data_IF_001162447677
#
_entry.id   IF_001162447677
#
_cell.length_a   1.000
_cell.length_b   1.000
_cell.length_c   1.000
_cell.angle_alpha   90.00
_cell.angle_beta   90.00
_cell.angle_gamma   90.00
#
_symmetry.space_group_name_H-M   'P 1'
#
loop_
_entity.id
_entity.type
_entity.pdbx_description
1 polymer ?
#
# COMPACT_ATOMS: atom_id res chain seq x y z
N UNK A 1 20.99 8.09 3.71
CA UNK A 1 20.45 7.90 2.39
C UNK A 1 21.18 7.49 1.31
N UNK A 2 21.86 7.69 0.28
CA UNK A 2 22.48 7.36 -0.97
C UNK A 2 23.15 6.00 -0.50
N UNK A 3 23.55 5.34 0.52
CA UNK A 3 24.23 4.76 0.82
C UNK A 3 23.28 3.37 1.20
N UNK A 4 22.01 4.12 2.01
CA UNK A 4 20.66 2.82 2.25
C UNK A 4 20.11 2.49 0.98
N UNK A 5 19.79 3.51 0.12
CA UNK A 5 18.88 3.71 -1.05
C UNK A 5 19.60 2.85 -2.64
N UNK A 6 21.55 2.83 -2.72
CA UNK A 6 22.14 2.23 -3.55
C UNK A 6 22.06 0.67 -2.96
N UNK A 7 21.85 0.33 -1.39
CA UNK A 7 21.70 -0.99 -1.25
C UNK A 7 20.65 -1.80 -1.48
N UNK A 8 19.31 -0.89 -1.36
CA UNK A 8 18.23 -1.27 -1.54
C UNK A 8 17.81 -1.55 -2.78
N UNK A 9 18.56 -0.84 -4.20
CA UNK A 9 18.39 -0.78 -5.49
C UNK A 9 19.26 -2.71 -5.95
N UNK A 10 19.92 -2.76 -5.07
CA UNK A 10 21.07 -4.14 -5.25
C UNK A 10 20.61 -5.45 -4.73
N UNK A 11 19.21 -5.26 -3.69
CA UNK A 11 18.15 -6.17 -3.63
C UNK A 11 16.71 -6.58 -3.87
N UNK A 12 17.04 -5.21 -5.28
CA UNK A 12 15.38 -5.10 -5.76
C UNK A 12 14.29 -4.43 -5.34
N UNK A 13 14.72 -3.81 -3.88
CA UNK A 13 13.77 -3.13 -2.97
C UNK A 13 13.20 -2.08 -3.67
N UNK A 14 12.03 -1.22 -3.52
CA UNK A 14 11.13 -0.07 -3.80
C UNK A 14 11.18 1.27 -2.79
N UNK A 15 12.14 1.80 -3.19
CA UNK A 15 11.72 3.46 -2.12
C UNK A 15 10.26 3.60 -2.19
N UNK A 16 9.69 3.68 -0.90
CA UNK A 16 8.71 4.62 -0.31
C UNK A 16 8.96 5.71 -0.12
N UNK A 17 9.21 7.03 -0.88
CA UNK A 17 10.04 8.20 0.16
C UNK A 17 8.51 8.99 0.30
N UNK A 18 8.52 9.22 2.20
CA UNK A 18 7.46 9.98 2.68
C UNK A 18 8.24 11.11 2.56
N UNK A 19 7.39 12.43 2.15
CA UNK A 19 8.42 13.52 2.16
C UNK A 19 8.14 14.82 3.46
N UNK A 20 7.37 14.19 3.88
CA UNK A 20 6.72 14.83 5.07
C UNK A 20 5.83 14.28 5.85
N UNK A 21 5.56 14.80 7.19
CA UNK A 21 4.62 14.41 8.30
C UNK A 21 3.88 15.57 8.75
N UNK A 22 2.80 15.14 9.87
CA UNK A 22 1.69 16.05 10.13
C UNK A 22 2.42 17.37 11.14
N UNK A 23 3.94 17.04 11.39
CA UNK A 23 4.82 17.75 12.20
C UNK A 23 5.26 18.80 11.54
N UNK A 24 5.68 18.58 10.63
CA UNK A 24 6.50 19.21 9.69
C UNK A 24 6.22 19.73 8.78
N UNK A 25 4.88 19.45 8.30
CA UNK A 25 4.35 19.74 6.52
C UNK A 25 4.19 20.99 6.65
N UNK A 26 3.93 21.82 7.60
CA UNK A 26 3.42 23.63 7.71
C UNK A 26 5.24 23.68 7.59
N UNK A 27 5.81 23.19 8.09
CA UNK A 27 7.45 23.96 8.17
C UNK A 27 8.04 24.32 7.36
N UNK A 28 7.86 23.91 5.85
CA UNK A 28 8.20 25.22 4.79
C UNK A 28 7.08 25.58 4.09
N UNK A 29 7.22 27.15 3.59
CA UNK A 29 6.07 27.44 3.30
C UNK A 29 4.90 27.75 3.81
N UNK A 30 4.86 27.22 4.88
CA UNK A 30 3.41 27.40 5.60
C UNK A 30 2.53 26.44 4.56
N UNK A 31 2.94 25.44 4.33
CA UNK A 31 2.52 23.93 3.69
C UNK A 31 2.59 24.51 2.42
N UNK A 32 2.78 25.56 1.90
CA UNK A 32 2.29 25.59 0.53
C UNK A 32 3.86 25.07 -0.34
N UNK A 33 3.17 25.33 -1.77
CA UNK A 33 4.40 24.79 -2.78
C UNK A 33 5.24 26.07 -2.79
N UNK A 34 6.07 26.85 -1.95
CA UNK A 34 6.83 27.82 -2.33
C UNK A 34 8.13 27.57 -2.68
N UNK A 35 9.33 28.42 -1.98
CA UNK A 35 10.42 28.51 -2.71
C UNK A 35 10.87 27.89 -1.66
N UNK A 36 10.96 27.26 -0.41
CA UNK A 36 11.84 26.70 0.32
C UNK A 36 11.64 25.08 0.14
N UNK A 37 9.97 24.89 -0.57
CA UNK A 37 9.43 23.61 -0.52
C UNK A 37 9.89 22.75 -1.94
N UNK A 38 10.15 23.26 -2.93
CA UNK A 38 10.66 23.66 -4.15
C UNK A 38 12.04 23.56 -4.04
N UNK A 39 12.61 24.17 -3.37
CA UNK A 39 14.31 23.75 -3.44
C UNK A 39 14.22 22.36 -2.65
N UNK A 40 13.74 21.85 -1.72
CA UNK A 40 13.45 20.62 -1.01
C UNK A 40 13.05 19.48 -2.01
N UNK A 41 12.29 19.65 -2.80
CA UNK A 41 11.85 18.61 -3.60
C UNK A 41 12.88 18.83 -4.64
N UNK A 42 13.25 19.46 -5.15
CA UNK A 42 14.17 19.77 -6.21
C UNK A 42 15.57 18.93 -5.70
N UNK A 43 15.83 19.35 -4.60
CA UNK A 43 16.96 18.93 -3.77
C UNK A 43 16.87 16.73 -3.66
N UNK A 44 15.83 16.76 -3.33
CA UNK A 44 15.11 15.00 -3.17
C UNK A 44 15.45 14.24 -4.71
N UNK A 45 14.88 15.20 -5.60
CA UNK A 45 14.86 14.85 -6.93
C UNK A 45 16.06 14.69 -8.02
N UNK A 46 17.38 15.85 -7.47
CA UNK A 46 18.05 15.54 -7.81
C UNK A 46 19.09 14.46 -7.35
N UNK A 47 18.66 14.25 -6.36
CA UNK A 47 19.68 13.42 -5.46
C UNK A 47 19.32 11.85 -5.64
N UNK A 48 17.78 11.61 -5.73
CA UNK A 48 17.40 10.13 -5.54
C UNK A 48 16.73 9.81 -6.83
N UNK A 49 16.31 10.65 -7.45
CA UNK A 49 15.42 10.11 -8.72
C UNK A 49 15.68 9.64 -9.72
N UNK A 50 17.68 9.04 -9.19
CA UNK A 50 17.90 8.31 -10.60
C UNK A 50 17.34 6.65 -10.28
N UNK A 51 16.82 6.32 -8.79
CA UNK A 51 16.68 5.32 -8.42
C UNK A 51 15.38 4.68 -9.02
N UNK A 52 15.67 2.78 -9.54
CA UNK A 52 14.81 2.82 -10.97
C UNK A 52 13.13 2.51 -9.99
N UNK A 53 13.11 1.75 -8.65
CA UNK A 53 11.58 1.46 -7.73
C UNK A 53 11.77 2.61 -6.82
N UNK A 54 11.24 3.45 -7.11
CA UNK A 54 10.94 4.81 -6.26
C UNK A 54 9.40 4.85 -6.63
N UNK A 55 8.46 5.28 -5.38
CA UNK A 55 7.52 6.11 -5.17
C UNK A 55 7.88 7.17 -4.09
N UNK A 56 7.16 8.70 -4.79
CA UNK A 56 6.88 10.07 -3.99
C UNK A 56 5.87 9.68 -3.06
N UNK A 57 6.24 9.59 -1.75
CA UNK A 57 4.54 10.11 -1.28
C UNK A 57 4.91 11.45 -0.43
N UNK A 58 3.67 12.40 -0.69
CA UNK A 58 2.93 13.31 -0.41
C UNK A 58 3.17 14.04 0.89
N UNK A 59 3.03 12.80 1.79
CA UNK A 59 3.47 12.76 3.34
C UNK A 59 2.45 12.33 3.78
N UNK A 60 3.03 11.69 5.04
CA UNK A 60 2.14 11.12 6.36
C UNK A 60 1.08 11.94 6.89
N UNK A 61 -0.02 11.39 7.32
CA UNK A 61 -1.44 12.33 8.07
C UNK A 61 -0.73 13.96 8.12
N UNK A 62 -1.01 14.22 6.35
CA UNK A 62 -0.19 16.00 6.38
C UNK A 62 -1.77 16.66 6.31
N UNK A 63 -1.42 17.80 6.61
CA UNK A 63 -3.08 18.56 6.75
C UNK A 63 -2.79 19.53 5.58
N UNK A 64 -1.86 19.18 4.38
CA UNK A 64 -2.42 20.05 3.13
C UNK A 64 -3.72 19.73 2.41
N UNK A 65 -4.07 21.29 1.90
CA UNK A 65 -5.12 21.26 1.50
C UNK A 65 -4.85 20.51 -0.17
N UNK A 66 -6.52 20.29 -0.93
CA UNK A 66 -6.65 19.40 -2.44
C UNK A 66 -5.47 20.20 -3.50
N UNK A 67 -5.52 21.87 -3.51
CA UNK A 67 -4.88 22.29 -3.95
C UNK A 67 -3.54 22.34 -4.01
N UNK A 68 -2.80 22.35 -2.88
CA UNK A 68 -1.33 22.04 -2.20
C UNK A 68 -1.15 20.41 -2.93
N UNK A 69 -1.30 19.71 -2.40
CA UNK A 69 -1.24 18.15 -3.13
C UNK A 69 -1.40 17.96 -4.36
N UNK A 70 -2.17 18.83 -4.91
CA UNK A 70 -2.23 18.57 -6.58
C UNK A 70 -1.01 19.40 -7.10
N UNK A 71 -0.47 20.46 -6.39
CA UNK A 71 0.69 21.20 -6.71
C UNK A 71 1.79 20.15 -6.73
N UNK A 72 2.28 19.77 -5.58
CA UNK A 72 2.71 19.06 -5.64
C UNK A 72 2.93 17.70 -6.64
N UNK A 73 1.79 17.30 -6.23
CA UNK A 73 1.94 16.02 -7.60
C UNK A 73 2.09 16.45 -8.89
N UNK A 74 2.12 17.44 -9.44
CA UNK A 74 2.47 18.36 -10.45
C UNK A 74 3.94 18.53 -10.56
N UNK A 75 4.72 19.08 -9.45
CA UNK A 75 5.89 19.32 -9.44
C UNK A 75 6.78 18.32 -9.33
N UNK A 76 6.01 17.16 -8.71
CA UNK A 76 7.38 15.69 -8.99
C UNK A 76 7.17 15.35 -10.58
N UNK A 77 5.63 15.31 -10.83
CA UNK A 77 5.52 14.42 -12.14
C UNK A 77 6.23 15.34 -13.41
N UNK A 78 6.69 17.17 -13.33
CA UNK A 78 7.45 17.93 -14.08
C UNK A 78 8.57 17.90 -13.85
N UNK A 79 9.59 17.39 -12.82
CA UNK A 79 10.85 17.90 -12.34
C UNK A 79 11.27 16.54 -11.87
N UNK A 80 10.72 15.31 -12.02
CA UNK A 80 11.36 14.05 -11.95
C UNK A 80 11.45 13.68 -13.60
N UNK A 81 12.81 12.87 -13.78
CA UNK A 81 12.54 12.89 -15.42
C UNK A 81 12.14 11.60 -15.46
N UNK A 82 11.85 10.78 -14.86
CA UNK A 82 11.51 9.44 -14.88
C UNK A 82 10.12 9.11 -14.40
N UNK A 83 9.50 10.16 -14.03
CA UNK A 83 8.16 10.26 -13.69
C UNK A 83 7.76 8.91 -12.73
N UNK A 84 8.51 9.08 -11.49
CA UNK A 84 7.88 7.56 -10.70
C UNK A 84 6.66 8.27 -10.37
N UNK A 85 5.82 7.02 -9.65
CA UNK A 85 4.50 7.48 -9.09
C UNK A 85 4.20 8.04 -7.86
N UNK A 86 3.76 9.06 -7.80
CA UNK A 86 3.39 10.34 -6.39
C UNK A 86 2.20 9.23 -6.07
N UNK A 87 1.88 9.60 -4.89
CA UNK A 87 0.96 8.69 -3.86
C UNK A 87 0.56 9.71 -2.69
N UNK A 88 -0.29 9.46 -1.89
CA UNK A 88 -0.72 10.54 -0.48
C UNK A 88 -0.92 9.49 0.12
N UNK A 89 -0.34 9.26 1.72
CA UNK A 89 -0.59 8.61 2.82
C UNK A 89 -2.07 9.79 3.62
N UNK A 90 -2.82 9.43 4.64
CA UNK A 90 -3.91 9.84 5.13
C UNK A 90 -3.95 9.59 6.02
N UNK A 91 -4.45 10.16 7.09
CA UNK A 91 -5.12 9.88 8.50
C UNK A 91 -6.17 8.76 8.37
N UNK A 92 -6.32 8.32 9.69
CA UNK A 92 -7.33 6.90 9.53
C UNK A 92 -8.37 7.55 9.58
N UNK A 93 -9.40 6.99 8.56
CA UNK A 93 -11.16 7.42 8.15
C UNK A 93 -10.82 8.30 7.29
N UNK A 94 -9.42 9.11 6.79
CA UNK A 94 -10.04 10.79 6.01
C UNK A 94 -9.81 9.99 4.55
N UNK A 95 -9.57 8.83 4.29
CA UNK A 95 -9.46 8.61 2.32
C UNK A 95 -10.20 9.14 1.60
N UNK A 96 -11.95 9.35 1.67
CA UNK A 96 -12.62 10.19 1.22
C UNK A 96 -12.36 11.61 1.03
N UNK A 97 -12.00 12.28 2.22
CA UNK A 97 -11.61 13.78 2.03
C UNK A 97 -10.23 13.73 1.59
N UNK A 98 -8.92 12.94 1.03
CA UNK A 98 -7.86 13.48 0.81
C UNK A 98 -7.96 12.84 -0.56
N UNK A 99 -9.01 11.57 -1.04
CA UNK A 99 -8.55 10.94 -2.26
C UNK A 99 -9.64 11.58 -3.54
N UNK A 100 -10.79 11.41 -2.71
CA UNK A 100 -11.64 12.37 -3.53
C UNK A 100 -11.10 12.91 -5.05
N UNK A 101 -10.91 14.33 -4.14
CA UNK A 101 -10.39 15.63 -4.78
C UNK A 101 -9.52 14.82 -6.06
N UNK A 102 -8.28 13.82 -5.65
CA UNK A 102 -7.77 13.82 -6.44
C UNK A 102 -7.98 12.96 -7.81
N UNK A 103 -9.21 12.17 -7.67
CA UNK A 103 -9.37 11.21 -8.54
C UNK A 103 -9.31 11.86 -10.31
N UNK A 104 -8.92 11.12 -10.93
CA UNK A 104 -8.75 11.83 -12.53
C UNK A 104 -7.77 12.91 -12.53
N UNK A 105 -7.09 13.19 -11.53
CA UNK A 105 -5.70 14.30 -11.53
C UNK A 105 -4.92 13.48 -12.49
N UNK A 106 -4.26 14.29 -13.30
CA UNK A 106 -4.06 13.71 -13.73
C UNK A 106 -1.91 12.67 -13.56
N UNK A 107 -1.36 13.95 -12.64
CA UNK A 107 -0.22 13.59 -11.89
C UNK A 107 -0.11 13.34 -11.24
N UNK A 108 -1.19 12.35 -10.25
CA UNK A 108 -0.95 11.88 -8.89
C UNK A 108 -1.58 10.08 -9.31
N UNK A 109 -1.04 8.88 -9.27
CA UNK A 109 -0.82 7.76 -9.27
C UNK A 109 -1.67 6.98 -8.48
N UNK A 110 -1.89 7.18 -6.79
CA UNK A 110 -2.17 6.03 -6.17
C UNK A 110 -2.55 7.00 -4.60
N UNK A 111 -3.37 5.58 -4.09
CA UNK A 111 -3.63 6.15 -2.99
C UNK A 111 -2.74 4.91 -1.62
N UNK A 112 -2.21 5.66 -0.43
CA UNK A 112 -1.36 4.74 0.61
C UNK A 112 -2.32 4.58 2.19
N UNK A 113 -2.41 3.45 2.32
CA UNK A 113 -3.52 2.80 3.01
C UNK A 113 -3.02 2.97 4.73
N UNK A 114 -3.86 3.87 5.83
CA UNK A 114 -3.30 3.39 6.81
C UNK A 114 -4.42 3.01 7.07
N UNK A 115 -4.52 1.35 7.99
CA UNK A 115 -5.75 1.17 9.06
C UNK A 115 -5.68 0.77 10.56
N UNK A 116 -7.10 0.81 10.48
CA UNK A 116 -7.22 0.72 12.42
C UNK A 116 -6.74 -0.43 12.46
N UNK A 117 -6.44 -1.00 13.85
CA UNK A 117 -6.16 -1.90 14.71
C UNK A 117 -6.03 -3.33 14.01
N UNK A 118 -7.20 -3.83 13.51
CA UNK A 118 -7.55 -4.96 12.74
C UNK A 118 -7.33 -4.92 11.30
N UNK A 119 -7.08 -4.16 10.71
CA UNK A 119 -7.06 -3.92 9.62
C UNK A 119 -8.27 -4.46 8.34
N UNK A 120 -9.08 -4.85 9.22
CA UNK A 120 -10.71 -5.07 8.55
C UNK A 120 -10.99 -4.36 7.75
N UNK A 121 -11.00 -3.42 7.48
CA UNK A 121 -11.28 -2.58 6.16
C UNK A 121 -10.23 -2.45 4.95
N UNK A 122 -9.39 -2.92 5.07
CA UNK A 122 -8.38 -3.25 3.74
C UNK A 122 -8.63 -3.57 2.76
N UNK A 123 -9.15 -4.76 2.42
CA UNK A 123 -10.22 -5.15 1.10
C UNK A 123 -10.85 -4.23 0.50
N UNK A 124 -11.90 -3.78 1.85
CA UNK A 124 -13.19 -3.29 0.86
C UNK A 124 -12.35 -1.78 0.79
N UNK A 125 -11.58 -0.84 1.32
CA UNK A 125 -11.36 0.57 1.05
C UNK A 125 -10.22 0.07 -0.18
N UNK A 126 -9.03 -0.85 -0.62
CA UNK A 126 -8.25 -1.34 -1.60
C UNK A 126 -9.39 -1.49 -2.49
N UNK A 127 -10.10 -2.24 -2.78
CA UNK A 127 -11.43 -2.50 -4.06
C UNK A 127 -11.95 -1.11 -4.52
N UNK A 128 -12.61 -0.09 -3.38
CA UNK A 128 -12.94 1.30 -3.53
C UNK A 128 -12.18 2.17 -4.11
N UNK A 129 -10.77 1.95 -4.23
CA UNK A 129 -9.57 3.18 -4.85
C UNK A 129 -9.24 2.49 -6.08
N UNK A 130 -9.08 1.30 -6.32
CA UNK A 130 -8.97 0.83 -7.14
C UNK A 130 -10.38 1.28 -8.44
N UNK A 131 -11.37 0.54 -8.22
CA UNK A 131 -12.27 0.76 -8.43
C UNK A 131 -12.95 2.33 -9.22
N UNK A 132 -13.02 3.19 -8.24
CA UNK A 132 -13.03 4.47 -8.63
C UNK A 132 -12.35 5.61 -8.94
N UNK A 133 -10.82 4.96 -9.26
CA UNK A 133 -9.47 5.70 -9.72
C UNK A 133 -9.66 5.17 -11.21
N UNK A 134 -10.47 3.64 -11.92
CA UNK A 134 -10.69 3.66 -12.70
C UNK A 134 -11.62 4.15 -13.34
N UNK A 135 -12.26 4.20 -12.96
CA UNK A 135 -13.95 5.13 -13.85
C UNK A 135 -13.62 6.61 -14.13
N UNK A 136 -12.84 7.04 -13.17
CA UNK A 136 -11.83 8.06 -13.54
C UNK A 136 -10.77 8.57 -14.62
N UNK A 137 -10.67 6.98 -15.27
CA UNK A 137 -10.13 6.92 -16.03
C UNK A 137 -8.23 7.40 -16.00
N UNK A 138 -8.09 6.76 -14.70
CA UNK A 138 -6.64 7.25 -13.90
C UNK A 138 -6.39 6.05 -12.94
N UNK A 139 -6.23 4.56 -13.43
CA UNK A 139 -6.03 3.43 -12.53
C UNK A 139 -5.28 4.09 -11.42
N UNK A 140 -5.47 3.65 -10.62
CA UNK A 140 -4.69 4.14 -8.92
C UNK A 140 -3.64 3.00 -8.44
N UNK A 141 -2.62 2.84 -8.13
CA UNK A 141 -1.89 2.03 -7.57
C UNK A 141 -2.42 2.10 -5.79
N UNK A 142 -2.46 1.23 -5.74
CA UNK A 142 -3.42 0.92 -3.85
C UNK A 142 -2.29 0.45 -3.04
N UNK A 143 -1.62 0.88 -2.52
CA UNK A 143 -0.88 -0.22 -1.09
C UNK A 143 -1.52 0.11 0.64
N UNK A 144 -1.37 -0.68 1.34
CA UNK A 144 -1.49 -0.51 2.64
C UNK A 144 -0.37 -0.37 2.96
N UNK A 145 -0.01 0.76 3.83
CA UNK A 145 1.54 1.08 4.06
C UNK A 145 1.74 1.06 5.44
N UNK A 146 0.22 1.42 6.66
CA UNK A 146 -0.03 1.26 7.74
C UNK A 146 -0.69 0.27 8.32
N UNK A 147 -0.19 -0.57 8.78
CA UNK A 147 -0.98 -1.16 10.00
C UNK A 147 -1.14 -1.04 11.37
N UNK A 148 -2.55 -1.43 12.09
CA UNK A 148 -2.54 -0.79 13.20
C UNK A 148 -2.77 0.49 14.01
N UNK A 149 -2.94 0.29 15.36
CA UNK A 149 -2.42 2.11 15.96
C UNK A 149 -1.31 2.14 16.08
N UNK A 150 -0.92 3.61 16.00
CA UNK A 150 0.15 4.14 16.20
C UNK A 150 1.25 3.56 17.89
N UNK A 151 0.19 3.05 18.55
CA UNK A 151 1.18 2.11 19.98
C UNK A 151 1.58 1.12 19.13
N UNK A 152 0.76 0.22 18.49
CA UNK A 152 0.96 -1.20 18.48
C UNK A 152 1.56 -1.52 17.24
N UNK A 153 1.02 -1.26 16.35
CA UNK A 153 1.60 -1.35 14.25
C UNK A 153 1.59 -2.85 14.46
N UNK A 154 2.29 -3.27 13.48
CA UNK A 154 2.86 -5.04 13.81
C UNK A 154 3.59 -4.84 14.82
N UNK A 155 3.43 -6.39 15.58
CA UNK A 155 3.37 -6.55 17.32
C UNK A 155 5.29 -7.74 16.78
N UNK A 156 5.91 -7.48 18.18
CA UNK A 156 6.53 -8.48 17.59
C UNK A 156 6.33 -10.16 17.91
N UNK A 157 7.20 -10.58 17.26
CA UNK A 157 6.45 -12.37 17.34
C UNK A 157 6.60 -13.31 18.40
N UNK A 158 6.75 -12.85 19.44
CA UNK A 158 7.22 -13.28 20.74
C UNK A 158 5.60 -12.75 21.42
N UNK A 159 5.15 -11.78 21.18
CA UNK A 159 3.75 -11.10 21.70
C UNK A 159 2.41 -11.42 20.65
N UNK A 160 2.74 -11.42 18.97
CA UNK A 160 1.90 -12.17 18.37
C UNK A 160 2.31 -12.92 17.13
N UNK A 161 2.43 -14.32 17.64
CA UNK A 161 3.14 -15.22 17.17
C UNK A 161 2.74 -15.63 15.28
N UNK A 162 1.31 -15.50 15.85
CA UNK A 162 0.63 -15.75 14.14
C UNK A 162 0.59 -14.78 13.19
N UNK A 163 0.65 -13.39 13.96
CA UNK A 163 0.30 -12.11 12.84
C UNK A 163 -1.19 -11.81 12.49
N UNK A 164 -2.41 -12.75 12.90
CA UNK A 164 -3.99 -13.18 12.01
C UNK A 164 -3.86 -11.88 11.65
N UNK A 165 -4.41 -10.81 12.22
CA UNK A 165 -4.89 -9.27 11.95
C UNK A 165 -3.83 -8.83 10.56
N UNK A 166 -2.71 -8.53 10.93
CA UNK A 166 -2.17 -8.37 9.86
C UNK A 166 -2.02 -9.06 8.16
N UNK A 167 -1.93 -10.43 8.74
CA UNK A 167 -1.94 -11.44 7.94
C UNK A 167 -2.88 -11.77 7.44
N UNK A 168 -4.10 -11.71 7.91
CA UNK A 168 -5.35 -11.93 7.06
C UNK A 168 -6.07 -11.10 6.52
N UNK A 169 -6.02 -10.05 7.32
CA UNK A 169 -7.01 -9.17 7.17
C UNK A 169 -6.40 -7.50 5.98
N UNK A 170 -4.89 -7.42 5.82
CA UNK A 170 -4.14 -6.68 5.46
C UNK A 170 -3.36 -7.64 4.36
N UNK A 171 -2.77 -8.25 4.47
CA UNK A 171 -1.77 -8.44 3.66
C UNK A 171 -2.59 -9.22 2.33
N UNK A 172 -3.52 -10.55 2.87
CA UNK A 172 -4.17 -11.20 2.25
C UNK A 172 -5.76 -9.96 1.55
N UNK A 173 -5.91 -9.20 2.42
CA UNK A 173 -7.42 -8.33 2.14
C UNK A 173 -7.04 -7.17 0.94
N UNK A 174 -5.76 -6.76 1.22
CA UNK A 174 -4.76 -5.76 -0.05
C UNK A 174 -5.00 -6.01 -1.51
N UNK A 175 -4.21 -7.52 -1.36
CA UNK A 175 -4.03 -8.46 -2.59
C UNK A 175 -5.10 -9.17 -3.25
N UNK A 176 -5.84 -9.71 -2.38
CA UNK A 176 -7.10 -10.33 -3.63
C UNK A 176 -8.06 -8.87 -3.55
N UNK A 177 -7.87 -7.78 -3.45
CA UNK A 177 -8.75 -6.85 -3.35
C UNK A 177 -8.24 -6.06 -5.18
N UNK A 178 -7.08 -6.44 -5.39
CA UNK A 178 -6.49 -6.15 -6.45
C UNK A 178 -5.08 -4.71 -6.41
N UNK A 179 -4.76 -4.78 -5.35
CA UNK A 179 -3.84 -3.62 -4.77
C UNK A 179 -2.53 -4.29 -4.94
N UNK A 180 -1.33 -3.45 -4.66
CA UNK A 180 -0.15 -3.27 -5.13
C UNK A 180 0.79 -3.97 -3.90
N UNK A 181 0.23 -4.34 -2.52
CA UNK A 181 1.41 -4.60 -1.65
C UNK A 181 0.78 -3.88 -0.43
N UNK A 182 1.61 -4.09 0.62
CA UNK A 182 1.74 -4.23 2.12
C UNK A 182 3.30 -3.44 2.50
N UNK A 183 2.82 -2.77 3.28
CA UNK A 183 4.18 -2.42 4.43
C UNK A 183 3.66 -2.47 5.63
N UNK A 184 4.86 -2.31 6.37
CA UNK A 184 4.98 -2.87 7.81
C UNK A 184 5.21 -2.17 8.84
N UNK A 185 4.53 -0.94 9.67
CA UNK A 185 4.89 -0.37 10.60
C UNK A 185 5.13 -0.93 11.87
N UNK A 186 5.46 -0.54 12.77
CA UNK A 186 6.27 -1.11 14.44
C UNK A 186 5.80 -0.39 15.77
N UNK A 187 4.97 0.60 15.05
CA UNK A 187 4.19 1.16 16.58
C UNK A 187 5.48 1.85 17.74
N UNK A 188 4.78 2.14 18.41
CA UNK A 188 5.91 2.85 19.44
C UNK A 188 6.21 1.76 21.02
N UNK A 189 5.35 0.87 20.98
CA UNK A 189 4.76 0.36 22.60
C UNK A 189 5.63 -0.58 22.84
N UNK A 190 6.33 -1.29 21.68
CA UNK A 190 7.14 -2.44 21.57
C UNK A 190 8.49 -2.46 21.95
N UNK A 191 9.20 -3.29 21.92
CA UNK A 191 10.92 -2.93 21.49
C UNK A 191 11.15 -2.84 20.19
N UNK A 192 11.94 -2.77 19.09
CA UNK A 192 12.61 -2.51 17.95
C UNK A 192 11.11 -1.43 17.39
N UNK A 193 10.70 -0.62 17.88
CA UNK A 193 9.97 0.23 17.43
C UNK A 193 9.98 1.21 16.21
N UNK A 194 9.07 2.08 15.55
CA UNK A 194 9.28 3.14 14.74
C UNK A 194 10.70 3.81 15.08
N UNK A 195 10.85 3.89 16.23
CA UNK A 195 12.00 5.00 16.39
C UNK A 195 13.63 4.48 16.74
N UNK A 196 13.42 3.35 16.86
CA UNK A 196 14.70 2.88 17.04
C UNK A 196 15.02 1.21 16.60
N UNK A 197 14.26 0.79 15.58
CA UNK A 197 14.54 -0.08 15.01
C UNK A 197 15.66 -0.74 14.14
N UNK A 198 16.85 -1.35 14.35
CA UNK A 198 17.73 -1.88 14.33
C UNK A 198 17.86 -3.27 13.65
N UNK A 199 16.89 -4.33 13.61
CA UNK A 199 16.72 -5.29 12.83
C UNK A 199 15.59 -5.72 13.05
N UNK A 200 15.04 -6.35 11.65
CA UNK A 200 13.61 -6.56 11.31
C UNK A 200 12.96 -7.90 11.98
N UNK A 201 14.36 -8.74 12.69
CA UNK A 201 13.98 -10.34 13.39
C UNK A 201 13.14 -10.40 14.47
N UNK A 202 12.58 -9.59 14.90
CA UNK A 202 12.05 -9.28 15.87
C UNK A 202 10.29 -9.81 15.84
N UNK A 203 10.36 -9.41 14.36
CA UNK A 203 8.99 -9.60 13.72
C UNK A 203 9.46 -10.50 12.04
N UNK A 204 10.58 -11.21 12.33
CA UNK A 204 11.04 -12.30 11.51
C UNK A 204 10.13 -13.31 10.51
N UNK A 205 8.77 -13.36 11.40
CA UNK A 205 7.89 -14.33 10.84
C UNK A 205 7.00 -13.66 9.82
N UNK A 206 6.25 -13.02 9.99
CA UNK A 206 6.13 -11.44 9.01
C UNK A 206 6.17 -11.09 7.91
N UNK A 207 7.84 -11.38 8.29
CA UNK A 207 8.47 -11.60 6.71
C UNK A 207 8.38 -13.19 6.12
N UNK A 208 8.19 -14.03 6.49
CA UNK A 208 7.83 -15.40 6.03
C UNK A 208 6.59 -15.30 5.24
N UNK A 209 5.60 -14.80 6.24
CA UNK A 209 3.97 -14.77 5.71
C UNK A 209 3.94 -14.11 4.60
N UNK A 210 4.84 -12.75 4.62
CA UNK A 210 4.72 -11.42 3.34
C UNK A 210 5.16 -12.39 1.84
N UNK A 211 6.07 -13.05 2.12
CA UNK A 211 6.80 -14.27 1.18
C UNK A 211 5.84 -15.02 0.75
N UNK A 212 5.36 -16.09 1.48
CA UNK A 212 4.62 -17.16 1.22
C UNK A 212 3.28 -16.55 0.40
N UNK A 213 2.67 -15.10 0.72
CA UNK A 213 1.35 -14.78 -0.09
C UNK A 213 2.02 -14.72 -1.64
N UNK A 214 3.32 -13.63 -1.56
CA UNK A 214 4.02 -13.00 -2.91
C UNK A 214 3.94 -14.60 -3.88
N UNK A 215 4.61 -15.41 -2.64
CA UNK A 215 4.71 -17.12 -3.70
C UNK A 215 3.58 -17.40 -3.98
N UNK A 216 2.49 -17.31 -3.96
CA UNK A 216 1.51 -17.90 -4.42
C UNK A 216 0.49 -16.93 -5.18
N UNK A 217 0.37 -15.44 -5.41
CA UNK A 217 0.66 -14.85 -6.29
C UNK A 217 1.14 -15.15 -7.70
N UNK A 218 2.35 -15.03 -7.68
CA UNK A 218 3.68 -15.57 -8.31
C UNK A 218 3.84 -16.58 -9.09
N UNK A 219 3.68 -17.68 -8.33
CA UNK A 219 4.23 -19.03 -8.84
C UNK A 219 2.68 -19.53 -9.26
N UNK A 220 1.34 -19.01 -8.73
CA UNK A 220 0.20 -20.19 -9.16
C UNK A 220 -1.22 -19.06 -9.88
N UNK A 221 -1.27 -17.63 -10.16
CA UNK A 221 -2.01 -16.56 -10.40
C UNK A 221 -1.45 -16.00 -11.38
N UNK A 222 -2.20 -15.62 -12.06
CA UNK A 222 -2.57 -14.95 -13.16
C UNK A 222 -2.83 -13.52 -12.82
N UNK A 223 -2.43 -12.83 -11.49
CA UNK A 223 -2.98 -12.00 -10.87
C UNK A 223 -2.83 -10.70 -11.78
N UNK A 224 -2.46 -10.38 -12.79
CA UNK A 224 -2.04 -9.27 -13.43
C UNK A 224 -3.37 -8.96 -14.37
N UNK A 225 -4.16 -10.52 -15.05
CA UNK A 225 -4.84 -10.49 -15.64
C UNK A 225 -6.81 -10.67 -14.69
N UNK A 226 -6.30 -10.60 -13.56
CA UNK A 226 -7.48 -11.10 -12.64
C UNK A 226 -8.14 -9.99 -12.18
N UNK A 227 -8.99 -10.07 -11.61
CA UNK A 227 -9.91 -8.57 -10.67
C UNK A 227 -10.99 -9.12 -9.44
N UNK A 228 -10.79 -8.30 -8.72
CA UNK A 228 -11.86 -8.63 -7.61
C UNK A 228 -13.31 -9.01 -7.86
N UNK A 229 -13.63 -9.82 -7.29
CA UNK A 229 -15.19 -10.41 -7.57
C UNK A 229 -15.74 -11.18 -6.65
N UNK A 230 -15.82 -10.80 -5.78
CA UNK A 230 -16.59 -10.76 -4.15
C UNK A 230 -18.16 -11.69 -4.26
N UNK A 231 -18.70 -11.27 -5.66
CA UNK A 231 -19.70 -11.52 -6.04
C UNK A 231 -19.94 -13.53 -6.03
N UNK A 232 -19.17 -13.13 -6.76
CA UNK A 232 -18.67 -14.80 -6.97
C UNK A 232 -18.79 -16.33 -5.82
N UNK A 233 -17.84 -15.66 -4.45
CA UNK A 233 -18.52 -16.48 -3.17
C UNK A 233 -19.47 -16.45 -2.09
N UNK A 234 -19.77 -17.25 -1.64
CA UNK A 234 -20.81 -16.60 0.03
C UNK A 234 -20.10 -15.95 0.69
N UNK A 235 -19.08 -16.25 1.56
CA UNK A 235 -17.89 -16.10 2.21
C UNK A 235 -16.76 -16.03 1.62
N UNK A 236 -16.10 -14.94 2.23
CA UNK A 236 -14.69 -14.51 1.58
C UNK A 236 -14.37 -13.85 0.79
N UNK A 237 -13.37 -13.60 -0.15
CA UNK A 237 -12.68 -12.78 -0.94
C UNK A 237 -12.40 -13.62 -2.23
N UNK A 238 -13.28 -13.63 -3.72
CA UNK A 238 -12.44 -13.31 -4.59
C UNK A 238 -11.90 -12.92 -5.84
N UNK A 239 -10.72 -13.41 -6.33
CA UNK A 239 -9.48 -12.50 -7.28
C UNK A 239 -9.91 -13.74 -8.47
N UNK A 240 -10.41 -12.85 -9.66
CA UNK A 240 -11.05 -13.86 -10.41
C UNK A 240 -10.69 -13.72 -12.18
N UNK A 241 -10.55 -14.35 -12.80
CA UNK A 241 -10.62 -14.54 -14.29
C UNK A 241 -11.59 -15.43 -14.70
N UNK A 242 -12.77 -15.19 -14.86
CA UNK A 242 -13.97 -15.77 -15.33
C UNK A 242 -13.73 -17.17 -16.58
N UNK A 243 -14.01 -18.23 -16.10
CA UNK A 243 -13.77 -19.40 -17.00
C UNK A 243 -12.65 -19.96 -16.86
N UNK A 244 -10.89 -19.43 -16.28
CA UNK A 244 -9.98 -19.52 -16.31
C UNK A 244 -9.47 -20.32 -14.72
N UNK A 245 -9.44 -18.71 -14.18
CA UNK A 245 -8.76 -19.35 -13.06
C UNK A 245 -9.34 -18.37 -11.97
N UNK A 246 -9.45 -18.99 -10.89
CA UNK A 246 -10.21 -18.21 -9.14
C UNK A 246 -9.34 -18.55 -8.07
N UNK A 247 -9.13 -17.56 -7.41
CA UNK A 247 -8.64 -17.68 -6.15
C UNK A 247 -9.64 -17.05 -5.35
N UNK A 248 -9.97 -18.12 -3.91
CA UNK A 248 -10.38 -18.14 -2.70
C UNK A 248 -9.85 -17.56 -1.78
N UNK A 249 -10.27 -16.65 -1.31
CA UNK A 249 -9.54 -16.58 0.45
C UNK A 249 -10.69 -16.74 1.64
N UNK A 250 -10.55 -17.11 2.72
CA UNK A 250 -11.41 -17.44 4.28
C UNK A 250 -11.10 -16.90 4.72
N UNK A 251 -10.23 -15.59 5.26
CA UNK A 251 -10.02 -15.16 6.20
C UNK A 251 -9.72 -15.99 7.83
N UNK A 252 -10.86 -16.63 8.05
CA UNK A 252 -11.48 -17.79 8.97
C UNK A 252 -11.34 -18.73 9.25
N UNK A 253 -11.04 -19.06 7.70
CA UNK A 253 -11.21 -21.00 7.59
C UNK A 253 -13.02 -20.91 7.24
N UNK A 254 -13.30 -22.11 6.80
CA UNK A 254 -14.79 -22.64 6.59
C UNK A 254 -15.12 -23.24 5.20
N UNK A 255 -16.38 -22.77 5.28
CA UNK A 255 -17.25 -23.07 3.89
C UNK A 255 -17.86 -22.00 3.29
N UNK A 256 -17.54 -22.12 1.73
CA UNK A 256 -18.03 -20.90 0.42
C UNK A 256 -18.83 -21.63 -0.53
N UNK A 257 -19.22 -21.67 -1.02
CA UNK A 257 -19.94 -21.44 -2.86
C UNK A 257 -19.43 -21.01 -3.56
N UNK A 258 -18.55 -21.26 -4.67
CA UNK A 258 -18.13 -20.61 -5.72
C UNK A 258 -18.80 -20.62 -6.68
N UNK A 259 -19.35 -19.99 -7.59
CA UNK A 259 -19.86 -19.56 -8.78
C UNK A 259 -19.25 -19.53 -9.88
N UNK A 260 -19.04 -20.67 -10.78
CA UNK A 260 -17.86 -20.82 -11.67
C UNK A 260 -18.35 -20.53 -13.23
N UNK A 261 -17.77 -20.36 -13.57
CA UNK A 261 -18.57 -20.48 -15.10
C UNK A 261 -18.57 -22.23 -15.68
N UNK A 262 -19.39 -22.34 -16.45
CA UNK A 262 -19.38 -23.61 -17.22
C UNK A 262 -18.14 -23.72 -17.59
N UNK A 263 -17.46 -25.32 -17.13
CA UNK A 263 -16.13 -25.84 -17.34
C UNK A 263 -15.53 -26.92 -16.16
N UNK A 264 -14.14 -27.28 -16.75
CA UNK A 264 -13.74 -28.41 -16.56
C UNK A 264 -12.46 -27.29 -15.45
N UNK A 265 -12.70 -27.50 -13.60
CA UNK A 265 -12.16 -26.80 -12.73
C UNK A 265 -11.04 -28.23 -12.05
N UNK A 266 -9.82 -27.96 -11.80
CA UNK A 266 -9.24 -28.34 -10.67
C UNK A 266 -9.45 -27.13 -9.41
N UNK A 267 -9.28 -28.49 -8.06
CA UNK A 267 -9.63 -27.52 -6.58
C UNK A 267 -8.01 -27.70 -6.43
N UNK A 268 -7.43 -26.57 -5.29
CA UNK A 268 -6.00 -26.84 -5.21
C UNK A 268 -6.07 -25.93 -3.44
N UNK A 269 -5.74 -26.37 -2.48
CA UNK A 269 -5.40 -25.84 -1.21
C UNK A 269 -3.97 -25.11 -1.30
N UNK A 270 -4.35 -23.82 -1.00
CA UNK A 270 -2.55 -23.19 -0.14
C UNK A 270 -2.62 -23.21 1.07
N UNK A 271 -2.15 -23.41 2.37
CA UNK A 271 -2.08 -23.00 3.43
C UNK A 271 -0.15 -22.92 4.25
#
# INVERSE_FOLDING_TARGET
WEIVFSHMDKLGLMLHVVTQEQENDQGLDGGGLGIQRKLYCRELIARFGHHPGLVWNLGEENTNTDSQRKAFASFFKSNDPYRHPVVVHTFPRKYDEVYNPLLGYTDFDGASLQMNRTGSRTHLETIKWVERSALHRRRWIVCLDEFGEGSNGVKPDADDPEHDEPRKNCLWGNLMAGGAGCEWYFGYKFPHNDLNCEDWRSRDRMWDLTRYALEFFHNYLLFNQMSPDDSLVSVGWCLAKPGEIYAVYLPDGGITDLNLAAGSYTVQWYN
#
